data_IF_985945855257
#
_entry.id   IF_985945855257
#
_cell.length_a   1.000
_cell.length_b   1.000
_cell.length_c   1.000
_cell.angle_alpha   90.00
_cell.angle_beta   90.00
_cell.angle_gamma   90.00
#
_symmetry.space_group_name_H-M   'P 1'
#
loop_
_entity.id
_entity.type
_entity.pdbx_description
1 polymer ?
#
# COMPACT_ATOMS: atom_id res chain seq x y z
N UNK A 1 23.07 2.32 1.14
CA UNK A 1 22.80 2.11 2.00
C UNK A 1 21.27 2.65 2.10
N UNK A 2 20.35 2.09 1.68
CA UNK A 2 18.93 2.47 1.53
C UNK A 2 18.36 3.13 3.03
N UNK A 3 17.09 4.25 3.15
CA UNK A 3 16.75 4.27 4.25
C UNK A 3 15.66 5.03 3.73
N UNK A 4 14.95 5.10 4.71
CA UNK A 4 13.12 5.64 4.34
C UNK A 4 13.90 6.97 4.16
N UNK A 5 14.70 7.84 5.04
CA UNK A 5 14.36 9.49 4.12
C UNK A 5 15.20 9.14 3.01
N UNK A 6 16.06 8.16 2.21
CA UNK A 6 16.53 8.82 1.12
C UNK A 6 15.36 8.04 -0.03
N UNK A 7 14.55 7.17 0.33
CA UNK A 7 13.31 6.81 -0.60
C UNK A 7 12.29 8.10 -0.69
N UNK A 8 12.24 8.72 0.68
CA UNK A 8 11.12 10.13 0.87
C UNK A 8 12.40 11.14 -0.01
N UNK A 9 13.67 11.14 -0.27
CA UNK A 9 14.08 12.15 -0.95
C UNK A 9 14.05 11.99 -2.57
N UNK A 10 14.06 10.96 -2.88
CA UNK A 10 13.71 10.66 -3.90
C UNK A 10 12.74 10.34 -4.63
N UNK A 11 11.20 10.58 -3.65
CA UNK A 11 9.76 10.77 -3.99
C UNK A 11 9.44 12.36 -4.60
N UNK A 12 10.48 13.13 -3.43
CA UNK A 12 10.12 14.49 -3.38
C UNK A 12 11.26 15.58 -4.46
N UNK A 13 12.24 14.47 -5.29
CA UNK A 13 13.07 15.01 -6.29
C UNK A 13 12.41 15.19 -7.90
N UNK A 14 11.90 16.17 -8.04
CA UNK A 14 11.49 17.02 -9.22
C UNK A 14 12.38 15.80 -10.58
N UNK A 15 13.65 15.74 -10.61
CA UNK A 15 14.77 15.44 -11.26
C UNK A 15 14.63 14.17 -11.01
N UNK A 16 14.36 12.81 -10.37
CA UNK A 16 14.26 11.84 -10.31
C UNK A 16 13.01 10.99 -11.55
N UNK A 17 13.74 10.43 -12.33
CA UNK A 17 12.97 9.44 -12.91
C UNK A 17 12.36 8.64 -12.88
N UNK A 18 11.53 8.94 -11.46
CA UNK A 18 11.11 7.50 -10.40
C UNK A 18 11.76 6.43 -10.92
N UNK A 19 12.69 6.15 -11.26
CA UNK A 19 13.35 4.99 -11.17
C UNK A 19 14.38 4.29 -9.93
N UNK A 20 14.56 5.55 -9.09
CA UNK A 20 15.47 5.63 -8.29
C UNK A 20 14.57 5.08 -7.22
N UNK A 21 13.82 6.11 -6.50
CA UNK A 21 12.46 5.52 -5.94
C UNK A 21 12.13 3.92 -5.64
N UNK A 22 11.97 3.36 -6.89
CA UNK A 22 11.76 1.54 -6.73
C UNK A 22 12.82 0.84 -7.01
N UNK A 23 14.34 1.01 -7.23
CA UNK A 23 15.24 0.96 -6.84
C UNK A 23 15.68 0.61 -5.31
N UNK A 24 15.21 1.50 -4.78
CA UNK A 24 15.77 1.82 -3.07
C UNK A 24 14.01 0.66 -2.51
N UNK A 25 13.23 0.59 -3.14
CA UNK A 25 12.27 0.14 -2.84
C UNK A 25 12.68 -1.52 -2.68
N UNK A 26 13.38 -1.89 -3.93
CA UNK A 26 13.55 -3.25 -4.22
C UNK A 26 14.86 -3.73 -3.11
N UNK A 27 15.61 -2.89 -3.21
CA UNK A 27 16.67 -2.88 -1.81
C UNK A 27 16.56 -3.22 -0.41
N UNK A 28 15.44 -2.40 0.03
CA UNK A 28 14.40 -2.36 1.51
C UNK A 28 13.82 -4.24 1.46
N UNK A 29 13.14 -4.15 0.36
CA UNK A 29 12.06 -5.57 0.22
C UNK A 29 13.59 -6.55 0.38
N UNK A 30 14.23 -6.82 -0.66
CA UNK A 30 15.65 -7.67 -0.46
C UNK A 30 15.86 -7.96 1.08
N UNK A 31 15.84 -6.88 1.46
CA UNK A 31 17.06 -7.00 3.17
C UNK A 31 15.59 -7.34 4.27
N UNK A 32 14.29 -7.63 3.53
CA UNK A 32 13.30 -8.24 4.89
C UNK A 32 13.39 -7.38 5.99
N UNK A 33 13.67 -6.05 6.01
CA UNK A 33 13.34 -5.39 7.87
C UNK A 33 12.64 -4.95 7.59
N UNK A 34 11.42 -5.95 8.12
CA UNK A 34 10.17 -5.30 9.13
C UNK A 34 10.62 -3.91 10.18
N UNK A 35 11.85 -3.80 10.65
CA UNK A 35 11.58 -2.39 11.42
C UNK A 35 11.58 -1.72 10.72
N UNK A 36 11.44 -1.36 9.70
CA UNK A 36 11.26 -0.10 8.53
C UNK A 36 9.35 0.16 8.58
N UNK A 37 8.67 -0.83 8.76
CA UNK A 37 7.15 -0.48 8.47
C UNK A 37 6.42 0.52 9.43
N UNK A 38 6.96 0.44 10.43
CA UNK A 38 6.29 1.73 11.20
C UNK A 38 6.37 3.12 10.83
N UNK A 39 7.88 3.13 10.10
CA UNK A 39 8.37 4.60 9.65
C UNK A 39 7.65 4.84 8.21
N UNK A 40 7.82 3.86 6.94
CA UNK A 40 6.89 3.48 5.95
C UNK A 40 5.37 4.06 6.45
N UNK A 41 4.84 3.42 7.20
CA UNK A 41 3.32 3.56 7.73
C UNK A 41 2.85 5.37 7.99
N UNK A 42 4.38 5.72 8.76
CA UNK A 42 4.32 7.48 9.26
C UNK A 42 4.52 8.02 8.07
N UNK A 43 5.14 8.04 6.59
CA UNK A 43 5.62 8.72 5.69
C UNK A 43 3.94 8.17 4.76
N UNK A 44 3.53 6.82 4.25
CA UNK A 44 2.44 7.11 3.76
C UNK A 44 1.35 8.03 4.70
N UNK A 45 1.17 8.21 5.44
CA UNK A 45 -0.15 9.48 5.98
C UNK A 45 0.73 10.58 5.79
N UNK A 46 1.86 11.00 5.27
CA UNK A 46 1.92 12.27 5.22
C UNK A 46 1.72 13.01 3.79
N UNK A 47 2.05 11.90 2.91
CA UNK A 47 1.75 11.51 1.70
C UNK A 47 0.41 11.67 1.45
N UNK A 48 -0.41 11.54 1.79
CA UNK A 48 -1.70 10.97 2.09
C UNK A 48 -2.64 12.55 2.22
N UNK A 49 -1.81 13.04 3.51
CA UNK A 49 -2.35 14.52 3.94
C UNK A 49 -2.30 15.53 2.94
N UNK A 50 -0.63 15.37 2.23
CA UNK A 50 -0.37 16.37 0.93
C UNK A 50 -1.09 16.02 -0.15
N UNK A 51 -1.62 14.89 0.04
CA UNK A 51 -2.35 14.96 -1.75
C UNK A 51 -1.71 14.35 -2.78
N UNK A 52 -0.34 13.69 -2.16
CA UNK A 52 0.58 12.97 -3.53
C UNK A 52 0.20 11.39 -3.27
N UNK A 53 -0.38 11.16 -4.71
CA UNK A 53 -0.18 9.76 -5.42
C UNK A 53 1.07 9.01 -5.20
N UNK A 54 1.98 9.88 -5.80
CA UNK A 54 2.89 9.26 -6.26
C UNK A 54 3.77 8.60 -5.31
N UNK A 55 3.65 9.89 -4.26
CA UNK A 55 4.77 9.16 -2.87
C UNK A 55 3.24 8.10 -2.10
N UNK A 56 2.35 8.07 -2.17
CA UNK A 56 1.82 6.99 -1.69
C UNK A 56 1.54 5.68 -2.29
N UNK A 57 1.70 5.60 -3.58
CA UNK A 57 1.94 4.44 -4.18
C UNK A 57 3.61 4.22 -4.01
N UNK A 58 4.38 4.75 -3.84
CA UNK A 58 5.87 3.91 -3.55
C UNK A 58 5.73 3.59 -2.56
N UNK A 59 5.62 4.05 -0.94
CA UNK A 59 5.73 3.59 -0.05
C UNK A 59 4.83 2.80 -0.16
N UNK A 60 3.42 2.47 -0.63
CA UNK A 60 2.54 1.57 -0.61
C UNK A 60 3.01 -0.21 -0.79
N UNK A 61 4.16 0.21 -2.05
CA UNK A 61 4.91 -0.65 -2.69
C UNK A 61 6.29 -1.56 -1.53
N UNK A 62 6.52 -0.51 -0.77
CA UNK A 62 7.73 -0.72 -0.12
C UNK A 62 7.19 -1.61 1.17
N UNK A 63 5.84 -1.22 1.90
CA UNK A 63 5.03 -1.51 2.78
C UNK A 63 4.70 -3.31 2.26
N UNK A 64 3.67 -3.28 0.90
CA UNK A 64 3.40 -4.32 0.79
C UNK A 64 4.77 -5.60 0.44
N UNK A 65 5.68 -5.09 -0.33
CA UNK A 65 6.69 -5.73 0.01
C UNK A 65 7.32 -6.41 1.59
N UNK A 66 7.89 -5.63 2.20
CA UNK A 66 8.06 -5.66 3.73
C UNK A 66 7.37 -6.10 4.57
N UNK A 67 6.24 -6.27 4.58
CA UNK A 67 4.63 -6.59 5.35
C UNK A 67 3.96 -7.95 4.84
N UNK A 68 3.85 -7.96 3.29
CA UNK A 68 3.10 -8.54 2.79
C UNK A 68 1.82 -8.48 3.22
N UNK A 69 1.07 -9.69 3.29
CA UNK A 69 -0.51 -9.70 3.34
C UNK A 69 -0.86 -8.58 4.59
N UNK A 70 0.12 -8.56 5.80
CA UNK A 70 -0.42 -7.56 6.49
C UNK A 70 -0.31 -6.04 6.57
N UNK A 71 0.46 -5.76 5.57
CA UNK A 71 -0.17 -4.44 4.89
C UNK A 71 -1.36 -3.70 4.53
N UNK A 72 -2.03 -4.87 3.97
CA UNK A 72 -3.41 -4.97 3.44
C UNK A 72 -4.39 -3.50 4.13
N UNK A 73 -4.68 -3.98 5.47
CA UNK A 73 -5.77 -3.02 6.24
C UNK A 73 -5.21 -1.31 5.53
N UNK A 74 -3.63 -1.26 5.59
CA UNK A 74 -3.08 0.05 5.60
C UNK A 74 -3.31 0.55 4.28
N UNK A 75 -2.69 -0.44 3.31
CA UNK A 75 -3.27 -0.11 1.78
C UNK A 75 -4.74 0.09 1.44
N UNK A 76 -5.71 -0.38 1.93
CA UNK A 76 -7.14 -0.09 1.75
C UNK A 76 -7.50 0.97 2.28
N UNK A 77 -7.04 1.38 3.51
CA UNK A 77 -7.26 2.47 4.30
C UNK A 77 -6.63 3.75 3.19
N UNK A 78 -5.63 3.56 2.58
CA UNK A 78 -4.98 4.83 1.49
C UNK A 78 -5.75 4.99 0.55
N UNK A 79 -5.87 3.51 -0.32
CA UNK A 79 -7.38 3.59 -1.65
C UNK A 79 -8.02 4.15 -1.81
N UNK A 80 -8.66 4.17 0.04
CA UNK A 80 -10.19 5.14 0.49
C UNK A 80 -9.98 5.93 0.56
N UNK A 81 -8.80 6.97 0.26
CA UNK A 81 -8.61 8.26 -0.11
C UNK A 81 -8.41 8.86 -1.32
N UNK A 82 -9.40 9.30 -1.86
CA UNK A 82 -9.19 10.33 -3.15
C UNK A 82 -8.59 11.00 -3.26
N UNK A 83 -7.10 11.04 -3.72
CA UNK A 83 -6.36 12.28 -4.21
C UNK A 83 -5.78 12.45 -5.43
N UNK A 84 -7.50 11.91 -6.38
CA UNK A 84 -7.22 12.84 -7.84
C UNK A 84 -7.22 11.85 -8.88
N UNK A 85 -5.94 10.89 -8.57
CA UNK A 85 -5.27 10.55 -9.66
C UNK A 85 -6.46 8.85 -10.00
N UNK A 86 -5.70 8.20 -10.93
CA UNK A 86 -6.36 6.81 -11.42
C UNK A 86 -6.70 5.83 -10.37
N UNK A 87 -5.54 5.70 -9.23
CA UNK A 87 -5.43 4.51 -8.14
C UNK A 87 -4.53 3.13 -9.20
N UNK A 88 -4.46 3.32 -10.30
CA UNK A 88 -4.37 1.85 -10.93
C UNK A 88 -3.30 1.14 -10.28
N UNK A 89 -1.84 2.03 -9.43
CA UNK A 89 -1.01 1.00 -9.44
C UNK A 89 -1.00 0.81 -7.77
N UNK A 90 -2.08 1.61 -6.76
CA UNK A 90 -2.06 1.24 -5.67
C UNK A 90 -2.92 0.24 -5.43
N UNK A 91 -4.01 0.15 -6.96
CA UNK A 91 -5.25 -0.94 -6.55
C UNK A 91 -4.56 -1.85 -7.12
N UNK A 92 -3.54 -2.39 -7.90
CA UNK A 92 -2.76 -2.67 -8.66
C UNK A 92 -1.67 -3.83 -7.52
N UNK A 93 -1.07 -3.28 -6.34
CA UNK A 93 -0.34 -3.83 -5.56
C UNK A 93 -1.47 -4.25 -4.52
N UNK A 94 -2.73 -3.98 -4.12
CA UNK A 94 -3.67 -4.34 -3.42
C UNK A 94 -4.08 -6.42 -3.68
N UNK A 95 -4.57 -5.76 -4.94
CA UNK A 95 -4.96 -7.17 -5.65
C UNK A 95 -3.81 -7.87 -5.76
N UNK A 96 -2.44 -8.00 -5.75
CA UNK A 96 -1.58 -8.44 -5.83
C UNK A 96 -1.23 -9.19 -4.81
N UNK A 97 -1.45 -8.28 -3.68
CA UNK A 97 -1.64 -9.20 -2.40
C UNK A 97 -2.41 -10.01 -2.29
N UNK A 98 -3.84 -9.48 -2.41
CA UNK A 98 -4.78 -10.50 -2.26
C UNK A 98 -4.50 -11.74 -3.05
N UNK A 99 -3.71 -11.50 -3.96
CA UNK A 99 -3.66 -12.69 -5.18
C UNK A 99 -2.92 -14.11 -4.00
N UNK A 100 -1.56 -13.86 -3.17
CA UNK A 100 -0.68 -14.36 -2.42
C UNK A 100 -1.51 -14.87 -1.23
N UNK A 101 -2.16 -14.44 -0.82
CA UNK A 101 -2.93 -15.39 0.33
C UNK A 101 -4.56 -14.93 0.64
N UNK A 102 -5.33 -15.20 -0.62
CA UNK A 102 -6.83 -14.72 -0.56
C UNK A 102 -7.68 -15.09 0.64
N UNK A 103 -7.45 -16.29 1.09
CA UNK A 103 -7.94 -16.91 2.54
C UNK A 103 -7.61 -15.94 3.91
N UNK A 104 -6.12 -15.09 4.16
CA UNK A 104 -6.17 -14.35 4.81
C UNK A 104 -6.19 -13.03 4.36
N UNK A 105 -6.39 -12.80 3.03
CA UNK A 105 -7.23 -11.03 2.27
C UNK A 105 -8.54 -11.42 2.79
N UNK A 106 -9.67 -11.92 2.85
CA UNK A 106 -10.49 -12.24 3.33
C UNK A 106 -11.25 -11.69 4.50
N UNK A 107 -10.55 -12.33 5.70
CA UNK A 107 -10.53 -12.87 7.07
C UNK A 107 -10.00 -11.07 6.76
N UNK A 108 -8.90 -10.42 6.66
CA UNK A 108 -8.77 -8.65 6.72
C UNK A 108 -10.07 -8.13 6.16
N UNK A 109 -10.27 -7.96 4.80
CA UNK A 109 -11.75 -7.35 4.34
C UNK A 109 -12.66 -7.12 5.24
N UNK A 110 -12.92 -8.50 5.80
CA UNK A 110 -14.32 -8.70 5.90
C UNK A 110 -13.89 -7.92 7.37
N UNK A 111 -13.35 -7.73 8.30
CA UNK A 111 -13.08 -7.22 9.61
C UNK A 111 -13.05 -5.50 8.83
N UNK A 112 -12.53 -4.62 8.12
CA UNK A 112 -12.58 -3.49 7.21
C UNK A 112 -14.31 -3.30 6.73
N UNK A 113 -14.45 -4.46 6.34
CA UNK A 113 -16.34 -4.16 6.28
C UNK A 113 -17.19 -3.67 7.22
N UNK A 114 -16.45 -3.54 8.27
CA UNK A 114 -16.95 -3.16 9.71
C UNK A 114 -16.47 -1.47 10.19
N UNK A 115 -15.62 -1.08 9.26
CA UNK A 115 -14.86 -0.31 10.05
C UNK A 115 -15.40 1.07 10.02
N UNK A 116 -14.77 2.09 11.12
CA UNK A 116 -15.78 3.17 11.19
C UNK A 116 -16.17 4.25 9.86
N UNK A 117 -14.87 4.44 9.09
CA UNK A 117 -15.30 4.65 8.09
C UNK A 117 -15.65 4.55 6.47
N UNK A 118 -17.04 5.20 6.26
CA UNK A 118 -17.67 4.67 5.14
C UNK A 118 -16.81 4.30 4.02
N UNK A 119 -15.64 5.00 3.28
CA UNK A 119 -15.16 4.78 2.49
C UNK A 119 -14.07 3.84 2.69
N UNK A 120 -13.21 3.66 3.51
CA UNK A 120 -12.43 2.39 3.72
C UNK A 120 -13.72 0.74 3.91
N UNK A 121 -14.45 1.13 4.26
CA UNK A 121 -16.11 -0.01 4.07
C UNK A 121 -16.13 -0.42 2.62
N UNK A 122 -16.09 0.74 2.14
CA UNK A 122 -16.57 0.39 0.54
C UNK A 122 -15.04 0.24 -0.37
N UNK A 123 -13.71 0.86 -0.04
CA UNK A 123 -12.78 0.27 -0.65
C UNK A 123 -12.60 -1.24 -0.31
N UNK A 124 -13.13 -1.60 1.33
CA UNK A 124 -12.95 -2.95 1.38
C UNK A 124 -14.16 -3.84 0.86
N UNK A 125 -15.49 -3.59 0.70
CA UNK A 125 -16.46 -4.20 -0.48
C UNK A 125 -15.53 -4.04 -2.11
N UNK A 126 -15.06 -3.61 -2.55
CA UNK A 126 -14.25 -3.72 -3.96
C UNK A 126 -13.52 -4.61 -4.21
N UNK A 127 -12.48 -4.61 -2.87
CA UNK A 127 -11.56 -5.60 -2.92
C UNK A 127 -11.99 -6.72 -2.61
N UNK A 128 -13.62 -6.93 -1.84
CA UNK A 128 -13.39 -8.71 -1.89
C UNK A 128 -14.55 -8.92 -3.02
N UNK A 129 -14.53 -7.79 -4.08
CA UNK A 129 -15.28 -8.62 -5.14
C UNK A 129 -14.22 -9.06 -5.99
N UNK A 130 -13.04 -9.01 -5.58
CA UNK A 130 -11.80 -9.75 -6.98
C UNK A 130 -11.63 -11.01 -6.10
N UNK A 131 -12.08 -11.34 -4.56
CA UNK A 131 -11.72 -12.91 -4.48
C UNK A 131 -12.78 -13.84 -4.66
N UNK A 132 -12.33 -15.46 -5.41
CA UNK A 132 -13.65 -16.16 -5.48
C UNK A 132 -14.69 -16.62 -4.02
N UNK A 133 -15.87 -16.59 -4.81
CA UNK A 133 -16.50 -17.08 -3.52
C UNK A 133 -16.47 -18.33 -2.74
N UNK A 134 -16.45 -18.35 -1.56
CA UNK A 134 -16.22 -19.06 -0.75
C UNK A 134 -16.97 -20.97 -1.22
N UNK A 135 -15.88 -22.13 -1.85
CA UNK A 135 -16.96 -22.68 -2.27
C UNK A 135 -16.95 -24.15 -0.81
N UNK A 136 -18.28 -23.67 -0.46
CA UNK A 136 -18.63 -25.09 0.90
C UNK A 136 -18.87 -26.44 0.14
#
# INVERSE_FOLDING_TARGET
MFTVNELVRCINDPDDDSTRAYEIVDEMVASGDKALVPHLATELQKFLNEGDFYGRDVIADALAGLAGIEALPLLIAASARDLGDDQDTLQSTILELISVDEARARALLENLSADDSPSVRETAAWALEFLEPDLD
#
